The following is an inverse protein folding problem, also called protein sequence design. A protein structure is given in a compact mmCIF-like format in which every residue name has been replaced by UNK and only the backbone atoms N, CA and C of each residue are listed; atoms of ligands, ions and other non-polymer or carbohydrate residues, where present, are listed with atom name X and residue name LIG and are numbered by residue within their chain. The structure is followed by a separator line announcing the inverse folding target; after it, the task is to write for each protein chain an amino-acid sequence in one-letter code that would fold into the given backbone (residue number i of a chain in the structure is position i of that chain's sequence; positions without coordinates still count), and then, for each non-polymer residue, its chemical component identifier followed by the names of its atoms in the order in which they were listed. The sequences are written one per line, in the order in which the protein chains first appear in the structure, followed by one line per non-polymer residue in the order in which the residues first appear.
data_IF_606054991933
#
_entry.id   IF_606054991933
#
_cell.length_a   1.000
_cell.length_b   1.000
_cell.length_c   1.000
_cell.angle_alpha   90.00
_cell.angle_beta   90.00
_cell.angle_gamma   90.00
#
_symmetry.space_group_name_H-M   'P 1'
#
loop_
_entity.id
_entity.type
_entity.pdbx_description
1 polymer ?
#
# COMPACT_ATOMS: atom_id res chain seq x y z
N UNK A 1 -43.47 -2.79 2.78
CA UNK A 1 -43.20 -1.45 3.19
C UNK A 1 -42.09 -1.18 2.41
N UNK A 2 -42.42 -0.52 1.16
CA UNK A 2 -41.58 -0.06 0.41
C UNK A 2 -40.34 1.17 1.27
N UNK A 3 -38.90 1.14 1.27
CA UNK A 3 -38.33 2.02 1.98
C UNK A 3 -38.35 3.13 1.07
N UNK A 4 -39.57 4.27 0.97
CA UNK A 4 -39.05 5.55 0.91
C UNK A 4 -38.00 6.45 1.04
N UNK A 5 -36.70 6.29 0.22
CA UNK A 5 -35.48 6.53 0.61
C UNK A 5 -34.69 6.70 0.08
N UNK A 6 -33.82 7.75 -0.70
CA UNK A 6 -32.84 7.17 -1.92
C UNK A 6 -32.20 6.45 -0.87
N UNK A 7 -31.31 5.55 -1.50
CA UNK A 7 -29.78 5.00 -1.07
C UNK A 7 -28.38 5.96 -1.05
N UNK A 8 -28.11 6.49 0.13
CA UNK A 8 -26.74 7.35 -0.05
C UNK A 8 -25.69 6.51 -0.79
N UNK A 9 -25.88 5.03 -0.75
CA UNK A 9 -24.40 4.30 -1.15
C UNK A 9 -25.12 4.53 -2.50
N UNK A 10 -25.83 5.20 -3.60
CA UNK A 10 -25.92 5.61 -4.91
C UNK A 10 -24.87 6.78 -5.28
N UNK A 11 -24.69 7.51 -4.41
CA UNK A 11 -24.17 8.79 -4.96
C UNK A 11 -22.37 8.52 -4.62
N UNK A 12 -21.78 8.37 -5.77
CA UNK A 12 -20.31 8.30 -5.61
C UNK A 12 -19.91 10.26 -5.55
N UNK A 13 -19.91 10.34 -4.12
CA UNK A 13 -18.76 11.38 -4.17
C UNK A 13 -16.98 11.46 -4.43
N UNK A 14 -16.90 12.80 -4.85
CA UNK A 14 -15.12 12.89 -5.18
C UNK A 14 -14.41 12.12 -4.09
N UNK A 15 -14.33 11.66 -3.20
CA UNK A 15 -14.07 11.25 -2.08
C UNK A 15 -14.35 9.23 -1.90
N UNK A 16 -15.36 9.01 -3.18
CA UNK A 16 -14.98 7.86 -3.35
C UNK A 16 -15.00 7.50 -5.03
N UNK A 17 -13.63 8.07 -5.15
CA UNK A 17 -12.74 7.59 -6.37
C UNK A 17 -11.55 6.52 -5.28
N UNK A 18 -11.99 5.50 -6.44
CA UNK A 18 -10.64 4.86 -6.57
C UNK A 18 -9.34 5.37 -7.33
N UNK A 19 -7.88 5.27 -7.13
CA UNK A 19 -7.16 5.80 -7.91
C UNK A 19 -7.13 4.45 -9.02
N UNK A 20 -6.14 5.20 -10.28
CA UNK A 20 -5.40 3.98 -10.87
C UNK A 20 -4.46 2.79 -10.74
N UNK A 21 -3.87 3.54 -9.51
CA UNK A 21 -2.63 2.91 -9.22
C UNK A 21 -3.11 2.32 -7.55
N UNK A 22 -3.17 0.88 -7.36
CA UNK A 22 -3.03 0.52 -6.05
C UNK A 22 -1.63 0.14 -5.95
N UNK A 23 -1.14 0.81 -4.46
CA UNK A 23 0.18 0.42 -4.11
C UNK A 23 0.01 -0.58 -2.42
N UNK A 24 0.39 -2.12 -2.64
CA UNK A 24 0.16 -2.85 -2.19
C UNK A 24 1.29 -2.92 -1.09
N UNK A 25 1.52 -3.23 0.18
CA UNK A 25 2.07 -3.68 1.00
C UNK A 25 2.26 -4.31 2.38
N UNK A 26 3.09 -5.31 2.96
CA UNK A 26 3.18 -6.26 3.95
C UNK A 26 3.71 -5.91 4.76
N UNK A 27 3.81 -5.26 6.37
CA UNK A 27 4.55 -5.45 7.30
C UNK A 27 4.80 -6.33 8.24
N UNK A 28 5.71 -6.60 8.50
CA UNK A 28 6.32 -7.37 9.57
C UNK A 28 7.43 -7.13 10.73
N UNK A 29 6.98 -6.58 11.62
CA UNK A 29 8.64 -5.93 12.85
C UNK A 29 7.75 -6.65 14.40
N UNK A 30 8.40 -7.82 14.22
CA UNK A 30 7.68 -8.18 15.94
C UNK A 30 7.97 -7.43 17.30
N UNK A 31 9.56 -7.12 16.82
CA UNK A 31 9.58 -6.74 17.99
C UNK A 31 11.13 -5.44 17.26
N UNK A 32 11.64 -4.53 18.26
CA UNK A 32 12.56 -3.49 17.84
C UNK A 32 13.85 -3.82 18.66
N UNK A 33 14.20 -5.17 18.58
CA UNK A 33 15.50 -5.90 19.36
C UNK A 33 16.34 -6.69 17.90
N UNK A 34 17.24 -7.12 18.13
CA UNK A 34 18.36 -8.20 17.77
C UNK A 34 18.23 -7.67 16.45
N UNK A 35 17.74 -8.45 15.52
CA UNK A 35 18.08 -8.77 14.09
C UNK A 35 16.66 -7.07 13.71
N UNK A 36 15.55 -6.87 14.34
CA UNK A 36 14.80 -6.11 13.97
C UNK A 36 14.74 -4.36 14.56
N UNK A 37 16.03 -4.45 15.29
CA UNK A 37 16.37 -3.49 16.32
C UNK A 37 16.65 -2.00 15.08
N UNK A 38 16.52 -1.80 14.00
CA UNK A 38 16.39 -0.53 13.36
C UNK A 38 14.91 -0.66 12.04
N UNK A 39 14.57 -1.88 12.30
CA UNK A 39 13.28 -1.79 10.87
C UNK A 39 12.20 -0.53 10.90
N UNK A 40 12.06 -0.51 12.06
CA UNK A 40 10.94 1.07 11.98
C UNK A 40 11.44 1.76 11.51
N UNK A 41 12.90 2.51 11.52
CA UNK A 41 13.47 3.41 10.84
C UNK A 41 13.41 3.13 9.38
N UNK A 42 13.85 1.95 8.59
CA UNK A 42 13.74 1.57 7.44
C UNK A 42 12.46 2.01 7.29
N UNK A 43 11.19 1.37 7.98
CA UNK A 43 10.04 1.63 7.36
C UNK A 43 9.71 2.72 7.00
N UNK A 44 10.07 4.10 8.15
CA UNK A 44 9.66 5.21 8.26
C UNK A 44 10.33 5.88 6.76
N UNK A 45 11.40 5.31 6.13
CA UNK A 45 12.57 5.87 5.06
C UNK A 45 11.46 5.08 3.86
N UNK A 46 11.44 3.84 4.01
CA UNK A 46 10.47 3.31 3.17
C UNK A 46 9.09 4.23 2.59
N UNK A 47 8.27 4.16 3.38
CA UNK A 47 7.52 5.01 3.38
C UNK A 47 7.16 6.45 3.05
N UNK A 48 8.35 7.51 4.12
CA UNK A 48 8.66 8.45 3.47
C UNK A 48 8.54 8.38 2.26
N UNK A 49 9.80 7.64 1.72
CA UNK A 49 10.34 7.86 0.14
C UNK A 49 9.08 7.69 -1.15
N UNK A 50 8.18 6.82 -0.68
CA UNK A 50 6.88 6.26 -1.70
C UNK A 50 6.18 7.41 -2.19
N UNK A 51 6.19 8.10 -0.58
CA UNK A 51 4.97 9.88 -0.65
C UNK A 51 5.72 10.58 -1.78
N UNK A 52 7.00 10.84 -1.15
CA UNK A 52 7.55 12.21 -1.74
C UNK A 52 8.35 11.96 -2.91
N UNK A 53 8.31 10.94 -3.17
CA UNK A 53 9.49 10.13 -4.68
C UNK A 53 8.18 9.82 -5.87
N UNK A 54 6.76 9.95 -5.23
CA UNK A 54 5.94 9.47 -6.76
C UNK A 54 4.83 10.55 -6.44
N UNK A 55 5.13 11.33 -7.87
CA UNK A 55 4.13 12.17 -8.76
C UNK A 55 2.64 12.15 -9.08
N UNK A 56 2.51 11.18 -9.00
CA UNK A 56 1.19 9.88 -9.32
C UNK A 56 0.40 10.14 -7.92
N UNK A 57 -0.89 10.45 -8.34
CA UNK A 57 -1.83 9.72 -7.16
C UNK A 57 -1.86 8.47 -7.22
N UNK A 58 -1.91 7.51 -5.91
CA UNK A 58 -1.91 6.32 -5.72
C UNK A 58 -2.75 6.03 -4.86
N UNK A 59 -3.46 4.73 -4.42
CA UNK A 59 -4.11 4.17 -3.47
C UNK A 59 -3.14 3.74 -2.64
N UNK A 60 -2.62 3.52 -1.14
CA UNK A 60 -1.78 2.41 -0.26
C UNK A 60 -2.32 2.26 0.46
N UNK A 61 -2.62 0.34 0.19
CA UNK A 61 -3.32 -0.50 1.14
C UNK A 61 -1.99 -1.14 2.04
N UNK A 62 -2.22 -1.21 2.84
CA UNK A 62 -0.77 -1.68 4.12
C UNK A 62 -1.98 -3.05 5.14
N UNK A 63 -1.07 -3.64 4.87
CA UNK A 63 -1.18 -5.47 5.96
C UNK A 63 0.16 -5.19 6.86
N UNK A 64 -0.28 -5.12 8.09
CA UNK A 64 0.23 -5.47 8.94
C UNK A 64 0.17 -7.04 9.78
N UNK A 65 1.09 -7.59 9.45
CA UNK A 65 1.19 -9.11 9.76
C UNK A 65 1.76 -9.51 10.73
N UNK A 66 1.21 -8.63 12.40
CA UNK A 66 1.61 -9.29 13.17
C UNK A 66 2.37 -8.26 14.36
N UNK A 67 3.02 -6.89 13.70
CA UNK A 67 3.92 -6.10 14.41
C UNK A 67 3.57 -6.39 15.82
N UNK A 68 4.64 -5.19 16.28
CA UNK A 68 4.69 -4.73 17.66
C UNK A 68 4.10 -3.35 17.50
N UNK A 69 3.99 -2.74 19.11
CA UNK A 69 2.95 -2.32 18.77
C UNK A 69 3.51 -0.61 18.08
N UNK A 70 5.07 -0.30 18.52
CA UNK A 70 5.43 0.80 18.03
C UNK A 70 5.21 0.86 16.54
N UNK A 71 5.29 -0.15 16.04
CA UNK A 71 5.37 -0.22 14.18
C UNK A 71 3.81 0.05 14.03
N UNK A 72 2.47 -0.66 14.73
CA UNK A 72 1.17 -0.42 14.88
C UNK A 72 0.87 0.74 15.02
N UNK A 73 1.35 2.14 15.75
CA UNK A 73 1.17 3.01 16.28
C UNK A 73 1.87 3.73 15.09
N UNK A 74 2.80 3.62 13.78
CA UNK A 74 3.52 4.36 13.37
C UNK A 74 2.37 4.61 12.03
N UNK A 75 2.02 3.29 11.95
CA UNK A 75 1.32 2.82 10.65
C UNK A 75 -0.67 3.56 10.85
N UNK A 76 -1.08 3.40 12.25
CA UNK A 76 -2.26 4.19 12.50
C UNK A 76 -1.92 5.79 12.47
N UNK A 77 -1.15 6.31 13.06
CA UNK A 77 -0.75 8.24 12.52
C UNK A 77 0.05 8.29 10.95
N UNK A 78 0.21 7.04 10.29
CA UNK A 78 0.25 7.25 8.72
C UNK A 78 -1.24 7.38 7.96
N UNK A 79 -2.13 6.51 8.59
CA UNK A 79 -3.67 6.04 7.89
C UNK A 79 -4.41 7.58 8.51
N UNK A 80 -4.40 7.97 9.67
CA UNK A 80 -4.91 8.99 10.04
C UNK A 80 -4.44 10.59 9.45
N UNK A 81 -3.25 10.63 8.98
CA UNK A 81 -2.91 11.29 8.61
C UNK A 81 -3.26 11.59 6.85
N UNK A 82 -4.43 10.39 6.29
CA UNK A 82 -4.65 10.09 4.95
C UNK A 82 -3.89 9.61 4.26
N UNK A 83 -2.96 9.37 4.26
CA UNK A 83 -1.67 8.96 3.63
C UNK A 83 -1.54 7.51 3.08
N UNK A 84 -2.13 6.63 4.04
CA UNK A 84 -3.13 4.83 4.00
C UNK A 84 -4.26 5.08 3.73
N UNK A 85 -4.81 4.53 2.51
CA UNK A 85 -6.47 4.60 2.22
C UNK A 85 -7.02 2.78 2.97
N UNK A 86 -5.98 2.12 2.80
CA UNK A 86 -6.44 0.89 3.55
C UNK A 86 -5.91 0.37 4.51
N UNK A 87 -5.60 0.46 5.51
CA UNK A 87 -4.85 -0.20 6.87
C UNK A 87 -5.84 -1.50 7.42
N UNK A 88 -4.79 -2.43 7.51
CA UNK A 88 -5.55 -3.68 7.98
C UNK A 88 -4.47 -4.59 8.87
N UNK A 89 -4.86 -4.90 9.98
CA UNK A 89 -3.94 -5.35 11.23
C UNK A 89 -4.73 -7.04 11.34
N UNK A 90 -3.67 -7.47 11.02
CA UNK A 90 -3.64 -9.07 11.42
C UNK A 90 -2.96 -9.61 12.93
N UNK A 91 -4.07 -10.29 13.51
CA UNK A 91 -3.70 -10.65 15.16
C UNK A 91 -2.49 -11.55 14.97
N UNK A 92 -2.01 -11.89 14.16
CA UNK A 92 -1.47 -13.16 13.65
C UNK A 92 -0.60 -13.07 12.21
N UNK A 93 0.89 -13.54 12.10
CA UNK A 93 1.22 -13.76 11.38
C UNK A 93 0.89 -14.73 10.10
N UNK A 94 0.41 -14.31 8.86
CA UNK A 94 -0.27 -15.26 7.91
C UNK A 94 0.56 -15.82 6.89
N UNK A 95 1.98 -14.79 6.76
CA UNK A 95 3.11 -14.80 5.96
C UNK A 95 3.06 -14.46 5.24
N UNK A 96 4.21 -14.31 4.41
CA UNK A 96 3.66 -13.11 3.12
C UNK A 96 2.89 -13.96 1.88
N UNK A 97 2.60 -15.19 1.37
CA UNK A 97 1.95 -15.14 0.63
C UNK A 97 0.46 -14.81 0.93
N UNK A 98 0.15 -14.99 2.59
CA UNK A 98 -1.65 -15.19 2.80
C UNK A 98 -1.79 -13.98 3.09
N UNK A 99 -1.23 -13.01 2.98
CA UNK A 99 -1.08 -11.39 3.54
C UNK A 99 -0.90 -10.99 2.17
N UNK A 100 -0.79 -11.46 0.91
CA UNK A 100 -0.48 -10.87 -0.76
C UNK A 100 -1.68 -11.57 -0.96
N UNK A 101 -2.11 -12.61 -1.18
CA UNK A 101 -3.62 -12.94 -1.90
C UNK A 101 -4.75 -12.65 -1.00
N UNK A 102 -4.87 -11.30 0.07
CA UNK A 102 -5.85 -10.82 0.65
C UNK A 102 -5.58 -9.56 -0.35
N UNK A 103 -4.46 -8.95 -0.28
CA UNK A 103 -4.21 -7.54 -0.54
C UNK A 103 -4.29 -7.46 -2.46
N UNK A 104 -4.21 -8.48 -2.84
CA UNK A 104 -4.62 -8.36 -4.60
C UNK A 104 -5.81 -8.88 -4.63
N UNK A 105 -6.53 -9.33 -4.10
CA UNK A 105 -8.26 -9.19 -4.17
C UNK A 105 -9.01 -8.16 -3.57
N UNK A 106 -8.58 -7.57 -3.04
CA UNK A 106 -8.87 -6.42 -2.16
C UNK A 106 -8.44 -5.05 -2.86
N UNK A 107 -7.18 -4.87 -3.77
CA UNK A 107 -6.56 -3.76 -4.73
C UNK A 107 -7.45 -2.82 -5.90
N UNK A 108 -8.12 -2.31 -5.53
CA UNK A 108 -9.05 -1.56 -6.88
C UNK A 108 -8.44 -1.14 -8.07
N UNK A 109 -7.23 -0.70 -7.73
CA UNK A 109 -6.55 0.09 -8.96
C UNK A 109 -6.53 -0.56 -10.29
N UNK A 110 -6.58 -0.08 -11.22
CA UNK A 110 -6.35 -0.37 -12.65
C UNK A 110 -4.73 -1.49 -13.14
N UNK A 111 -4.20 -0.68 -12.17
CA UNK A 111 -2.43 -1.26 -12.08
C UNK A 111 -2.48 -1.53 -10.47
N UNK A 112 -1.75 -2.74 -10.00
CA UNK A 112 -1.06 -2.95 -8.71
C UNK A 112 0.36 -3.29 -8.71
N UNK A 113 0.90 -2.21 -7.59
CA UNK A 113 2.14 -2.22 -7.37
C UNK A 113 2.58 -2.88 -5.89
N UNK A 114 2.84 -4.36 -5.60
CA UNK A 114 3.57 -4.94 -4.87
C UNK A 114 4.99 -4.72 -4.78
N UNK A 115 5.10 -3.95 -3.02
CA UNK A 115 6.45 -3.39 -2.58
C UNK A 115 6.76 -4.45 -1.42
N UNK A 116 7.89 -4.41 -1.24
CA UNK A 116 8.50 -4.84 0.17
C UNK A 116 8.65 -3.45 1.11
N UNK A 117 8.26 -3.71 2.51
CA UNK A 117 8.52 -2.93 3.41
C UNK A 117 9.88 -2.01 3.78
N UNK A 118 10.85 -2.20 2.88
CA UNK A 118 12.28 -1.78 3.12
C UNK A 118 13.04 -1.16 1.58
N UNK A 119 12.12 -0.87 1.08
CA UNK A 119 12.65 -0.33 -0.20
C UNK A 119 12.49 0.85 0.14
N UNK A 120 13.68 1.84 -0.74
CA UNK A 120 13.65 3.04 -1.36
C UNK A 120 12.97 3.64 -2.68
N UNK A 121 12.11 4.32 -2.75
CA UNK A 121 11.59 4.53 -3.67
C UNK A 121 12.19 5.85 -4.31
N UNK A 122 12.67 5.58 -5.68
CA UNK A 122 13.45 6.93 -6.47
C UNK A 122 12.11 7.64 -7.18
N UNK A 123 12.80 8.75 -7.43
CA UNK A 123 11.97 9.55 -8.22
C UNK A 123 11.34 8.96 -9.50
N UNK A 124 10.75 9.41 -9.86
CA UNK A 124 9.78 8.77 -11.10
C UNK A 124 9.52 7.14 -11.26
N UNK A 125 9.82 6.52 -10.43
CA UNK A 125 9.61 4.70 -10.40
C UNK A 125 8.38 4.79 -10.88
N UNK A 126 7.24 5.07 -10.51
CA UNK A 126 6.06 4.80 -10.96
C UNK A 126 5.59 5.29 -12.43
N UNK A 127 6.28 6.62 -12.80
CA UNK A 127 5.51 7.04 -14.47
C UNK A 127 6.67 6.25 -15.11
N UNK A 128 8.03 6.19 -14.71
CA UNK A 128 8.64 4.93 -15.69
C UNK A 128 8.53 4.06 -15.92
N UNK A 129 7.69 3.14 -14.71
CA UNK A 129 6.98 1.46 -14.67
C UNK A 129 5.56 1.50 -15.62
N UNK A 130 4.76 3.10 -15.12
CA UNK A 130 3.37 3.13 -16.23
C UNK A 130 3.98 3.17 -17.36
N UNK A 131 4.83 3.76 -18.39
CA UNK A 131 5.36 4.51 -19.07
C UNK A 131 5.72 2.86 -20.10
N UNK A 132 6.52 2.15 -19.51
CA UNK A 132 6.50 0.67 -20.10
C UNK A 132 5.95 0.11 -20.65
N UNK A 133 4.55 -0.07 -19.44
CA UNK A 133 3.19 -1.02 -19.34
C UNK A 133 2.29 -0.22 -20.35
N UNK A 134 2.36 0.99 -20.61
CA UNK A 134 1.55 1.60 -21.69
C UNK A 134 2.64 1.35 -23.04
N UNK A 135 3.71 1.78 -23.47
CA UNK A 135 4.64 1.61 -24.73
C UNK A 135 4.25 0.06 -25.00
N UNK A 136 4.11 -0.76 -24.03
CA UNK A 136 4.12 -2.41 -24.53
C UNK A 136 2.87 -2.84 -23.35
N UNK A 137 1.93 -3.04 -24.32
CA UNK A 137 0.58 -3.65 -24.19
C UNK A 137 0.60 -5.20 -24.03
N UNK A 138 1.19 -5.75 -24.31
CA UNK A 138 1.37 -7.08 -24.52
C UNK A 138 2.07 -7.68 -22.89
N UNK A 139 2.63 -6.44 -21.96
CA UNK A 139 3.70 -6.93 -21.24
C UNK A 139 2.72 -6.61 -19.78
N UNK A 140 2.53 -8.44 -19.00
CA UNK A 140 1.97 -8.33 -18.29
C UNK A 140 2.47 -7.84 -16.39
N UNK A 141 3.82 -7.31 -16.34
CA UNK A 141 4.27 -7.05 -15.53
C UNK A 141 5.76 -6.21 -15.41
N UNK A 142 6.37 -5.00 -14.85
CA UNK A 142 7.42 -4.50 -15.01
C UNK A 142 7.71 -4.36 -13.21
N UNK A 143 9.04 -4.67 -12.88
CA UNK A 143 9.48 -4.52 -12.37
C UNK A 143 10.94 -3.83 -11.92
N UNK A 144 11.57 -3.07 -11.06
CA UNK A 144 12.19 -2.60 -10.88
C UNK A 144 13.52 -3.74 -10.13
N UNK A 145 14.89 -3.01 -10.88
CA UNK A 145 15.82 -3.40 -10.52
C UNK A 145 16.65 -2.53 -9.61
N UNK A 146 17.01 -3.83 -7.87
CA UNK A 146 17.45 -3.10 -7.10
C UNK A 146 19.24 -2.42 -7.71
N UNK A 147 19.50 -1.36 -6.54
CA UNK A 147 20.41 -0.37 -7.10
C UNK A 147 20.94 -0.09 -5.76
#
# INVERSE_FOLDING_TARGET
MARLGQNPLKWISENDRVEDVTVITIVHIPELSGFWKNSLDVLKVCFNSLIENTKESFDLIVWDNGSCKEVKDFLKNFHEAGKIQSLIFSGYNVRKIGALNHLLNIAPGKYISYADSDVFFKRNWLTESLKILNDFPETGMVSGIPT
#
